data_IF_142233778850
#
_entry.id   IF_142233778850
#
_cell.length_a   1.000
_cell.length_b   1.000
_cell.length_c   1.000
_cell.angle_alpha   90.00
_cell.angle_beta   90.00
_cell.angle_gamma   90.00
#
_symmetry.space_group_name_H-M   'P 1'
#
loop_
_entity.id
_entity.type
_entity.pdbx_description
1 polymer ?
#
# COMPACT_ATOMS: atom_id res chain seq x y z
N UNK A 1 1.53 14.60 1.91
CA UNK A 1 1.30 13.67 1.78
C UNK A 1 0.56 13.11 0.30
N UNK A 2 0.76 12.40 -0.42
CA UNK A 2 -0.28 11.95 -1.82
C UNK A 2 -0.82 11.08 -0.94
N UNK A 3 -2.10 10.72 -1.12
CA UNK A 3 -2.74 9.93 -0.79
C UNK A 3 -3.82 9.25 -1.61
N UNK A 4 -3.30 7.61 -1.69
CA UNK A 4 -4.00 7.02 -2.81
C UNK A 4 -5.30 6.12 -2.35
N UNK A 5 -6.34 6.84 -3.09
CA UNK A 5 -8.03 5.83 -2.95
C UNK A 5 -8.30 4.34 -2.72
N UNK A 6 -8.05 3.60 -2.26
CA UNK A 6 -8.37 2.37 -1.90
C UNK A 6 -9.18 1.99 -2.94
N UNK A 7 -9.62 1.09 -4.21
CA UNK A 7 -10.98 0.76 -4.05
C UNK A 7 -10.72 -0.61 -5.09
N UNK A 8 -12.09 -1.38 -4.48
CA UNK A 8 -12.34 -2.63 -5.65
C UNK A 8 -13.05 -2.84 -6.81
N UNK A 9 -13.58 -1.51 -7.21
CA UNK A 9 -13.85 -1.24 -8.90
C UNK A 9 -12.75 -0.43 -9.29
N UNK A 10 -12.24 -1.64 -10.49
CA UNK A 10 -11.32 -0.97 -11.46
C UNK A 10 -11.97 -0.25 -12.31
N UNK A 11 -13.24 0.12 -12.85
CA UNK A 11 -13.47 0.97 -13.73
C UNK A 11 -13.67 2.27 -13.56
N UNK A 12 -12.84 2.74 -12.14
CA UNK A 12 -13.21 4.10 -11.58
C UNK A 12 -11.45 4.16 -11.81
N UNK A 13 -10.52 3.93 -12.45
CA UNK A 13 -9.63 3.98 -12.81
C UNK A 13 -9.68 5.18 -14.23
N UNK A 14 -10.70 4.87 -14.66
CA UNK A 14 -11.26 5.98 -15.85
C UNK A 14 -12.11 7.18 -15.35
N UNK A 15 -12.58 7.24 -14.32
CA UNK A 15 -13.31 8.47 -14.28
C UNK A 15 -13.60 8.58 -12.24
N UNK A 16 -13.07 8.15 -11.71
CA UNK A 16 -12.31 8.78 -10.56
C UNK A 16 -11.67 9.97 -10.19
N UNK A 17 -10.78 10.71 -11.71
CA UNK A 17 -9.86 11.40 -11.32
C UNK A 17 -9.10 11.87 -10.24
N UNK A 18 -8.84 11.04 -9.02
CA UNK A 18 -8.16 11.19 -8.31
C UNK A 18 -7.14 9.75 -8.25
N UNK A 19 -5.12 10.04 -7.36
CA UNK A 19 -4.71 8.92 -7.30
C UNK A 19 -5.93 7.83 -6.53
N UNK A 20 -5.16 6.50 -7.43
CA UNK A 20 -6.02 5.34 -6.65
C UNK A 20 -5.12 3.81 -6.23
N UNK A 21 -5.56 3.20 -5.66
CA UNK A 21 -4.80 1.75 -5.26
C UNK A 21 -5.44 0.80 -5.74
N UNK A 22 -4.92 -0.25 -6.46
CA UNK A 22 -6.51 -0.87 -6.97
C UNK A 22 -5.25 -2.29 -7.22
N UNK A 23 -6.04 -2.99 -6.69
CA UNK A 23 -5.40 -5.05 -6.54
C UNK A 23 -5.14 -5.78 -8.18
N UNK A 24 -3.93 -5.93 -8.32
CA UNK A 24 -3.40 -7.11 -9.19
C UNK A 24 -5.12 -7.89 -9.16
N UNK A 25 -5.46 -8.68 -8.17
CA UNK A 25 -6.91 -9.62 -7.75
C UNK A 25 -7.63 -8.82 -8.76
N UNK A 26 -8.17 -8.13 -8.93
CA UNK A 26 -9.43 -7.17 -9.57
C UNK A 26 -8.98 -7.28 -11.13
N UNK A 27 -7.74 -7.35 -11.46
CA UNK A 27 -7.42 -6.69 -12.89
C UNK A 27 -6.84 -7.80 -13.49
N UNK A 28 -6.97 -9.09 -13.16
CA UNK A 28 -5.77 -9.91 -13.55
C UNK A 28 -7.00 -10.81 -14.57
N UNK A 29 -8.20 -11.35 -14.17
CA UNK A 29 -9.35 -11.56 -14.75
C UNK A 29 -10.26 -10.79 -15.42
N UNK A 30 -9.36 -9.81 -16.20
CA UNK A 30 -10.15 -8.57 -17.06
C UNK A 30 -9.74 -9.17 -18.25
N UNK A 31 -10.42 -9.25 -19.19
CA UNK A 31 -10.38 -9.01 -21.02
C UNK A 31 -9.72 -7.97 -20.91
N UNK A 32 -10.93 -6.30 -20.98
CA UNK A 32 -10.75 -5.29 -21.06
C UNK A 32 -10.42 -4.25 -19.96
N UNK A 33 -8.79 -3.57 -20.06
CA UNK A 33 -8.49 -2.47 -19.17
C UNK A 33 -9.07 -1.10 -19.27
N UNK A 34 -9.46 -0.63 -18.05
CA UNK A 34 -9.44 0.68 -18.26
C UNK A 34 -8.79 1.36 -18.67
N UNK A 35 -8.60 2.62 -19.02
CA UNK A 35 -7.36 3.78 -19.24
C UNK A 35 -7.52 4.82 -18.19
N UNK A 36 -6.31 5.03 -17.47
CA UNK A 36 -6.44 6.04 -16.25
C UNK A 36 -6.77 6.90 -16.45
N UNK A 37 -7.72 8.09 -15.37
CA UNK A 37 -7.73 9.33 -15.89
C UNK A 37 -6.86 9.99 -14.64
N UNK A 38 -6.36 9.63 -13.95
CA UNK A 38 -5.09 9.72 -12.99
C UNK A 38 -3.93 8.84 -12.50
N UNK A 39 -2.99 9.39 -12.12
CA UNK A 39 -1.95 8.37 -11.71
C UNK A 39 -2.37 7.29 -10.56
N UNK A 40 -2.24 6.22 -10.62
CA UNK A 40 -2.23 5.57 -10.01
C UNK A 40 -1.31 4.10 -9.17
N UNK A 41 -1.47 3.44 -8.23
CA UNK A 41 -0.46 2.51 -7.74
C UNK A 41 -1.06 0.87 -7.80
N UNK A 42 -0.14 0.16 -7.96
CA UNK A 42 -0.82 -1.01 -7.79
C UNK A 42 -0.47 -2.31 -6.56
N UNK A 43 -1.57 -2.97 -5.75
CA UNK A 43 -1.19 -4.06 -5.17
C UNK A 43 -1.16 -5.18 -5.62
N UNK A 44 0.05 -6.03 -4.81
CA UNK A 44 -0.01 -7.02 -5.64
C UNK A 44 -1.29 -8.07 -5.24
N UNK A 45 -1.69 -7.38 -4.26
CA UNK A 45 -2.95 -8.87 -3.92
C UNK A 45 -2.17 -9.80 -2.69
N UNK A 46 -1.46 -9.82 -1.88
CA UNK A 46 -0.59 -10.48 -1.04
C UNK A 46 -1.31 -11.03 -0.18
N UNK A 47 -1.47 -10.30 0.64
CA UNK A 47 -2.63 -10.29 1.98
C UNK A 47 -3.68 -11.54 1.33
N UNK A 48 -4.36 -11.32 0.24
CA UNK A 48 -5.52 -12.52 -0.33
C UNK A 48 -4.96 -13.79 -0.57
N UNK A 49 -3.85 -13.56 -1.07
CA UNK A 49 -3.66 -15.18 -2.13
C UNK A 49 -2.91 -15.59 -1.02
N UNK A 50 -1.73 -15.64 0.48
CA UNK A 50 -1.17 -15.56 1.72
C UNK A 50 -2.38 -16.43 2.17
N UNK A 51 -3.55 -15.26 2.85
CA UNK A 51 -4.71 -15.92 3.22
C UNK A 51 -5.17 -17.23 2.79
N UNK A 52 -5.56 -16.99 1.65
CA UNK A 52 -5.95 -18.05 0.32
C UNK A 52 -5.78 -19.56 0.63
N UNK A 53 -4.21 -19.56 0.25
CA UNK A 53 -3.20 -20.49 -0.13
C UNK A 53 -2.21 -20.56 1.15
N UNK A 54 -1.66 -19.95 1.69
CA UNK A 54 -0.41 -20.16 2.99
C UNK A 54 0.87 -20.25 1.69
N UNK A 55 0.70 -19.25 0.58
CA UNK A 55 1.66 -18.98 -0.65
C UNK A 55 1.25 -18.17 -1.36
N UNK A 56 2.35 -17.87 -2.24
CA UNK A 56 2.12 -17.68 -3.93
C UNK A 56 1.96 -18.29 -4.65
N UNK A 57 0.92 -18.53 -5.33
CA UNK A 57 0.62 -19.24 -6.24
C UNK A 57 0.57 -18.47 -7.74
N UNK A 58 0.93 -16.97 -7.50
CA UNK A 58 0.85 -16.07 -8.95
C UNK A 58 2.79 -16.09 -8.93
N UNK A 59 3.23 -16.42 -10.09
CA UNK A 59 4.65 -16.77 -9.74
C UNK A 59 5.01 -14.89 -10.25
N UNK A 60 6.02 -14.71 -10.34
CA UNK A 60 6.73 -13.58 -11.09
C UNK A 60 7.19 -13.02 -12.00
N UNK A 61 7.07 -14.27 -13.06
CA UNK A 61 6.95 -14.06 -14.36
C UNK A 61 5.39 -13.45 -14.70
N UNK A 62 4.56 -14.62 -14.23
CA UNK A 62 3.10 -13.70 -14.39
C UNK A 62 3.06 -12.54 -13.66
N UNK A 63 3.44 -12.29 -12.89
CA UNK A 63 3.07 -11.11 -12.05
C UNK A 63 3.88 -9.99 -12.83
N UNK A 64 4.79 -10.07 -12.99
CA UNK A 64 6.01 -8.93 -14.06
C UNK A 64 5.12 -8.87 -15.52
N UNK A 65 4.63 -10.21 -16.45
CA UNK A 65 3.71 -10.26 -17.25
C UNK A 65 2.31 -8.82 -17.31
N UNK A 66 1.59 -9.57 -16.18
CA UNK A 66 0.76 -8.28 -15.61
C UNK A 66 0.80 -7.24 -15.46
N UNK A 67 2.17 -6.65 -14.89
CA UNK A 67 2.50 -5.25 -14.34
C UNK A 67 2.90 -4.71 -16.02
N UNK A 68 3.37 -5.52 -16.72
CA UNK A 68 3.46 -4.84 -18.01
C UNK A 68 2.57 -4.29 -19.12
N UNK A 69 1.32 -5.66 -19.08
CA UNK A 69 0.27 -5.40 -19.34
C UNK A 69 -0.60 -3.74 -18.93
N UNK A 70 -0.63 -3.77 -17.46
CA UNK A 70 -1.27 -2.52 -16.60
C UNK A 70 -0.57 -1.28 -17.11
N UNK A 71 0.30 -0.88 -17.42
CA UNK A 71 1.59 -0.19 -17.42
C UNK A 71 1.09 0.38 -18.63
N UNK A 72 1.31 -0.59 -19.69
CA UNK A 72 0.48 0.22 -21.43
C UNK A 72 -0.84 0.30 -21.62
N UNK A 73 -1.59 -0.79 -21.18
CA UNK A 73 -3.20 -0.26 -21.25
C UNK A 73 -4.10 -0.05 -20.71
N UNK A 74 -3.35 0.50 -19.07
CA UNK A 74 -3.99 1.22 -18.75
C UNK A 74 -3.37 2.66 -17.93
N UNK A 75 -2.08 2.99 -18.40
CA UNK A 75 -0.99 4.24 -18.43
C UNK A 75 -1.17 4.50 -16.57
N UNK A 76 -0.12 6.01 -16.67
CA UNK A 76 -0.39 6.69 -15.27
C UNK A 76 -0.01 5.92 -14.12
N UNK A 77 0.59 4.45 -14.30
CA UNK A 77 1.12 3.82 -13.23
C UNK A 77 2.27 4.45 -12.95
N UNK A 78 2.01 4.63 -11.34
CA UNK A 78 3.39 5.51 -10.49
C UNK A 78 4.17 4.07 -10.30
N UNK A 79 3.27 3.44 -9.06
CA UNK A 79 4.92 2.59 -9.01
C UNK A 79 3.74 0.85 -8.81
N UNK A 80 4.28 -0.23 -8.74
CA UNK A 80 3.60 -1.29 -8.14
C UNK A 80 4.40 -1.98 -7.03
N UNK A 81 3.51 -2.46 -6.01
CA UNK A 81 3.96 -3.35 -4.63
C UNK A 81 4.39 -4.71 -5.45
N UNK A 82 5.46 -5.28 -5.00
CA UNK A 82 5.98 -6.37 -4.73
C UNK A 82 5.07 -7.67 -4.00
N UNK A 83 5.23 -9.14 -4.50
CA UNK A 83 4.99 -9.87 -4.21
C UNK A 83 5.61 -10.32 -2.56
N UNK A 84 5.36 -9.41 -1.71
CA UNK A 84 5.98 -9.56 -0.43
C UNK A 84 5.29 -10.76 1.02
N UNK A 85 5.55 -10.81 1.31
CA UNK A 85 4.91 -11.53 3.18
C UNK A 85 5.25 -11.22 4.33
N UNK A 86 3.95 -10.61 4.52
CA UNK A 86 3.12 -9.81 5.59
C UNK A 86 3.20 -10.31 6.88
N UNK A 87 3.79 -9.78 7.99
CA UNK A 87 4.34 -9.98 9.17
C UNK A 87 3.55 -10.61 10.39
N UNK A 88 2.14 -9.77 9.78
CA UNK A 88 0.93 -9.91 10.89
C UNK A 88 0.83 -11.46 11.39
N UNK A 89 0.23 -11.43 12.70
CA UNK A 89 -0.05 -12.82 13.38
C UNK A 89 -0.61 -13.74 12.79
N UNK A 90 -1.79 -13.49 11.96
CA UNK A 90 -2.54 -14.19 11.48
C UNK A 90 -1.77 -14.80 10.20
N UNK A 91 -1.00 -14.08 9.18
CA UNK A 91 -0.22 -14.23 8.17
C UNK A 91 0.60 -15.63 8.72
N UNK A 92 1.57 -15.60 9.69
CA UNK A 92 2.66 -15.65 10.50
C UNK A 92 2.02 -16.98 10.59
N UNK A 93 0.49 -17.48 11.61
CA UNK A 93 0.01 -18.81 11.19
C UNK A 93 -0.24 -18.96 10.15
N UNK A 94 -1.06 -18.44 9.44
CA UNK A 94 -0.98 -19.21 8.25
C UNK A 94 -0.27 -20.09 7.01
N UNK A 95 1.21 -19.40 7.19
CA UNK A 95 2.11 -19.90 6.46
C UNK A 95 2.82 -21.09 7.74
N UNK A 96 3.13 -20.93 8.61
CA UNK A 96 4.02 -21.42 9.85
C UNK A 96 5.56 -21.07 9.84
N UNK A 97 5.47 -20.03 9.12
CA UNK A 97 6.69 -19.41 9.36
C UNK A 97 7.26 -18.22 10.09
N UNK A 98 8.40 -17.80 10.27
CA UNK A 98 8.99 -16.75 11.29
C UNK A 98 8.83 -15.59 10.66
N UNK A 99 8.87 -14.22 11.21
CA UNK A 99 9.22 -12.79 10.83
C UNK A 99 10.29 -13.33 9.81
N UNK A 100 11.44 -13.45 10.23
CA UNK A 100 12.68 -13.69 9.81
C UNK A 100 12.96 -14.45 8.18
N UNK A 101 12.06 -15.45 7.88
CA UNK A 101 11.33 -16.26 6.60
C UNK A 101 10.26 -14.88 5.85
N UNK A 102 9.67 -14.51 6.32
CA UNK A 102 9.03 -13.22 5.52
C UNK A 102 10.09 -12.43 4.78
N UNK A 103 10.76 -12.07 5.63
CA UNK A 103 11.40 -10.97 5.08
C UNK A 103 12.54 -11.68 4.49
N UNK A 104 12.87 -12.59 4.56
CA UNK A 104 14.10 -13.30 3.53
C UNK A 104 13.40 -13.53 2.16
N UNK A 105 12.14 -13.95 2.14
CA UNK A 105 10.93 -14.58 0.75
C UNK A 105 10.81 -12.85 -0.01
N UNK A 106 10.41 -12.02 1.38
CA UNK A 106 10.55 -10.75 0.53
C UNK A 106 11.16 -10.27 0.25
N UNK A 107 12.58 -9.60 0.50
CA UNK A 107 13.68 -9.74 -0.04
C UNK A 107 13.84 -10.27 -1.52
N UNK A 108 14.01 -11.59 -1.58
CA UNK A 108 14.29 -12.72 -2.41
C UNK A 108 13.49 -12.17 -3.89
N UNK A 109 12.03 -11.98 -3.81
CA UNK A 109 11.17 -11.72 -4.45
C UNK A 109 11.53 -9.96 -5.24
N UNK A 110 11.57 -9.10 -4.42
CA UNK A 110 11.79 -8.06 -4.67
C UNK A 110 13.10 -7.76 -5.69
N UNK A 111 14.14 -8.54 -5.31
CA UNK A 111 15.41 -8.89 -5.89
C UNK A 111 15.38 -9.42 -7.45
N UNK A 112 14.29 -10.44 -7.52
CA UNK A 112 13.76 -10.99 -8.68
C UNK A 112 12.82 -10.53 -9.39
N UNK A 113 11.98 -9.59 -9.17
CA UNK A 113 11.22 -8.90 -9.73
C UNK A 113 11.88 -7.43 -10.84
N UNK A 114 12.57 -6.97 -9.73
CA UNK A 114 13.70 -5.98 -10.19
C UNK A 114 14.66 -6.75 -11.39
N UNK A 115 15.39 -7.93 -10.75
CA UNK A 115 16.11 -8.47 -11.81
C UNK A 115 15.31 -8.86 -13.40
N UNK A 116 14.23 -9.31 -13.23
CA UNK A 116 13.26 -9.80 -14.56
C UNK A 116 12.66 -8.38 -14.93
N UNK A 117 12.95 -7.42 -14.56
CA UNK A 117 11.71 -6.08 -15.00
C UNK A 117 12.23 -4.70 -14.91
N UNK A 118 13.58 -4.28 -15.10
CA UNK A 118 14.42 -3.75 -13.82
C UNK A 118 13.86 -1.81 -14.43
N UNK A 119 13.00 -1.95 -15.27
CA UNK A 119 12.25 -0.78 -16.26
C UNK A 119 10.79 -0.45 -15.48
N UNK A 120 10.63 -1.46 -14.74
CA UNK A 120 9.09 -1.38 -13.82
C UNK A 120 9.77 -0.57 -12.98
N UNK A 121 8.45 0.24 -12.07
CA UNK A 121 8.67 1.16 -10.48
C UNK A 121 7.73 0.22 -9.52
N UNK A 122 9.19 -0.57 -8.86
CA UNK A 122 9.00 -1.61 -7.84
C UNK A 122 9.20 -1.25 -6.80
N UNK A 123 8.28 -0.84 -5.60
CA UNK A 123 8.09 -0.80 -4.68
C UNK A 123 9.08 -1.63 -3.43
N UNK A 124 9.68 -1.08 -2.69
CA UNK A 124 10.27 -1.42 -1.63
C UNK A 124 9.57 -1.87 -0.59
N UNK A 125 9.01 -3.34 -0.10
CA UNK A 125 8.43 -3.36 1.03
C UNK A 125 9.24 -3.81 2.36
N UNK A 126 9.56 -2.91 3.48
CA UNK A 126 10.17 -3.17 4.52
C UNK A 126 8.93 -4.19 5.72
N UNK A 127 9.28 -5.24 6.41
CA UNK A 127 8.16 -5.97 6.48
C UNK A 127 9.06 -6.72 7.94
N UNK A 128 7.82 -6.66 9.11
CA UNK A 128 8.42 -6.84 10.26
C UNK A 128 7.05 -6.64 11.51
N UNK A 129 7.43 -6.92 12.94
CA UNK A 129 6.53 -7.03 13.97
C UNK A 129 6.90 -5.82 14.90
N UNK A 130 8.53 -5.68 15.18
CA UNK A 130 8.62 -4.75 16.02
C UNK A 130 9.60 -3.84 15.42
N UNK A 131 10.41 -2.50 16.04
CA UNK A 131 11.44 -1.50 15.08
C UNK A 131 12.26 -2.42 15.24
N UNK A 132 12.60 -3.31 15.96
CA UNK A 132 13.62 -3.70 15.39
C UNK A 132 13.84 -5.18 14.10
N UNK A 133 12.74 -5.31 13.86
CA UNK A 133 12.55 -6.36 12.89
C UNK A 133 12.41 -5.33 11.40
N UNK A 134 11.89 -4.09 11.57
CA UNK A 134 11.95 -3.50 10.06
C UNK A 134 13.26 -2.64 10.22
N UNK A 135 13.86 -2.57 11.20
CA UNK A 135 15.65 -2.33 11.02
C UNK A 135 16.44 -3.38 10.07
N UNK A 136 16.53 -4.60 11.50
CA UNK A 136 16.54 -5.85 10.26
C UNK A 136 16.42 -6.53 8.97
N UNK A 137 14.75 -5.72 8.34
CA UNK A 137 14.49 -6.22 7.14
C UNK A 137 15.58 -5.38 6.20
N UNK A 138 15.78 -3.76 6.57
CA UNK A 138 16.46 -3.02 6.05
C UNK A 138 17.69 -3.54 5.91
N UNK A 139 18.30 -3.77 7.03
CA UNK A 139 19.46 -4.43 6.73
C UNK A 139 20.05 -5.58 5.71
N UNK A 140 18.95 -6.33 5.58
CA UNK A 140 18.83 -7.53 5.02
C UNK A 140 18.65 -6.54 3.01
N UNK A 141 18.30 -5.56 3.10
CA UNK A 141 18.10 -4.94 1.80
C UNK A 141 19.50 -4.55 1.46
N UNK A 142 20.21 -3.86 2.37
CA UNK A 142 21.06 -2.91 2.45
C UNK A 142 22.43 -3.92 2.31
N UNK A 143 22.19 -5.05 2.68
CA UNK A 143 23.08 -6.28 2.22
C UNK A 143 23.55 -7.19 1.00
N UNK A 144 22.16 -6.50 0.63
CA UNK A 144 21.78 -6.84 -0.78
C UNK A 144 22.35 -5.86 -2.14
N UNK A 145 22.53 -4.86 -1.23
CA UNK A 145 23.12 -3.48 -2.29
C UNK A 145 22.41 -2.86 -2.75
N UNK A 146 20.83 -2.91 -1.84
CA UNK A 146 20.13 -2.23 -2.27
C UNK A 146 19.86 -0.54 -1.29
N UNK A 147 19.99 0.43 -1.77
CA UNK A 147 19.59 2.01 -1.36
C UNK A 147 18.28 2.29 -0.96
N UNK A 148 17.85 2.26 -0.30
CA UNK A 148 16.40 2.40 0.70
C UNK A 148 16.36 3.74 0.57
N UNK A 149 17.66 4.79 0.96
CA UNK A 149 17.05 6.02 1.28
C UNK A 149 17.04 6.82 -0.17
N UNK A 150 17.25 6.49 -1.44
CA UNK A 150 17.70 6.70 -2.99
C UNK A 150 16.37 5.86 -3.22
N UNK A 151 15.60 5.50 -2.44
CA UNK A 151 14.21 4.10 -3.55
C UNK A 151 13.30 5.26 -3.44
N UNK A 152 12.54 5.70 -4.53
CA UNK A 152 11.07 6.32 -4.89
C UNK A 152 9.84 6.29 -3.74
N UNK A 153 10.06 4.59 -3.73
CA UNK A 153 8.90 4.39 -2.49
C UNK A 153 9.21 2.94 -1.36
N UNK A 154 9.00 3.48 -0.57
CA UNK A 154 9.66 2.46 1.02
C UNK A 154 8.35 1.69 1.28
N UNK A 155 7.46 0.95 0.96
CA UNK A 155 6.28 0.13 1.67
C UNK A 155 6.68 0.01 3.22
N UNK A 156 5.20 0.19 3.84
CA UNK A 156 5.59 -0.15 5.46
C UNK A 156 4.75 -1.52 5.49
N UNK A 157 4.82 -2.67 5.40
CA UNK A 157 4.35 -3.48 5.27
C UNK A 157 3.67 -3.82 7.05
N UNK A 158 2.60 -4.89 7.29
CA UNK A 158 2.37 -5.05 8.29
C UNK A 158 2.04 -4.09 9.38
N UNK A 159 1.37 -2.88 9.01
CA UNK A 159 1.38 -1.81 9.97
C UNK A 159 -0.44 -1.74 9.94
N UNK A 160 -1.31 -2.21 8.97
CA UNK A 160 -3.10 -2.05 8.85
C UNK A 160 -3.33 -2.33 9.98
N UNK A 161 -3.04 -3.35 11.46
CA UNK A 161 -3.43 -3.54 12.66
C UNK A 161 -2.95 -2.56 13.62
N UNK A 162 -1.87 -2.58 13.25
CA UNK A 162 -0.84 -1.42 14.70
C UNK A 162 -1.14 0.27 14.38
N UNK A 163 -2.12 0.53 13.88
CA UNK A 163 -1.83 2.13 13.06
C UNK A 163 -2.34 3.06 14.58
N UNK A 164 -2.91 2.40 15.57
CA UNK A 164 -3.77 2.66 17.00
C UNK A 164 -2.62 2.85 17.17
N UNK A 165 -1.42 2.84 17.72
CA UNK A 165 -0.84 2.53 18.76
C UNK A 165 0.51 3.87 18.47
N UNK A 166 1.09 4.39 19.81
CA UNK A 166 2.67 4.98 19.36
C UNK A 166 3.60 4.33 18.69
N UNK A 167 3.57 2.76 18.65
CA UNK A 167 4.21 1.69 18.14
C UNK A 167 4.73 2.59 16.60
N UNK A 168 3.41 3.17 15.71
CA UNK A 168 3.59 2.85 14.31
C UNK A 168 5.12 4.63 14.13
N UNK A 169 4.26 5.33 14.82
CA UNK A 169 5.32 6.55 15.22
C UNK A 169 6.85 6.44 15.44
N UNK A 170 7.13 5.36 16.37
CA UNK A 170 8.08 4.99 16.35
C UNK A 170 9.21 4.62 15.68
N UNK A 171 8.43 3.36 14.92
CA UNK A 171 8.47 2.17 13.71
C UNK A 171 9.22 3.31 12.70
N UNK A 172 8.24 4.59 12.41
CA UNK A 172 8.43 5.52 11.10
C UNK A 172 9.75 6.41 11.37
N UNK A 173 10.04 7.26 12.65
CA UNK A 173 10.79 7.61 13.13
C UNK A 173 12.09 7.10 13.12
N UNK A 174 12.35 5.72 13.63
CA UNK A 174 13.54 5.22 13.87
C UNK A 174 13.99 4.94 12.43
N UNK A 175 13.01 4.53 11.01
CA UNK A 175 13.19 4.36 9.57
C UNK A 175 13.68 5.99 8.81
N UNK A 176 13.20 7.06 9.25
CA UNK A 176 13.59 8.27 9.20
C UNK A 176 15.24 8.80 9.57
N UNK A 177 15.74 8.25 10.86
CA UNK A 177 16.66 8.28 11.18
C UNK A 177 18.18 7.92 10.62
N UNK A 178 17.34 6.51 9.55
CA UNK A 178 18.02 5.93 8.44
C UNK A 178 18.35 6.65 7.33
N UNK A 179 17.56 7.84 7.16
CA UNK A 179 17.21 8.74 5.92
C UNK A 179 16.38 8.02 4.77
N UNK A 180 15.36 6.73 5.63
CA UNK A 180 14.35 6.27 4.69
C UNK A 180 13.24 7.39 4.67
N UNK A 181 13.02 8.21 3.76
CA UNK A 181 11.98 8.97 4.25
C UNK A 181 10.47 9.24 3.29
N UNK A 182 11.07 8.43 2.22
CA UNK A 182 10.13 8.03 0.91
C UNK A 182 9.10 6.83 1.47
N UNK A 183 8.81 6.84 2.70
CA UNK A 183 7.59 5.31 2.88
C UNK A 183 6.39 5.94 2.54
N UNK A 184 5.59 4.59 1.91
CA UNK A 184 3.89 5.02 1.73
C UNK A 184 3.92 4.19 2.79
N UNK A 185 2.46 4.09 3.79
CA UNK A 185 1.95 3.53 4.41
C UNK A 185 0.64 2.49 3.84
N UNK A 186 0.31 1.46 3.64
CA UNK A 186 -0.59 0.63 3.53
C UNK A 186 -1.09 0.07 4.19
N UNK A 187 -2.63 0.91 3.75
CA UNK A 187 -3.89 0.41 3.92
C UNK A 187 -4.01 1.03 5.33
N UNK A 188 -3.30 2.41 5.80
CA UNK A 188 -3.67 2.95 6.85
C UNK A 188 -4.94 3.94 7.01
N UNK A 189 -5.53 3.56 8.26
CA UNK A 189 -6.88 4.22 8.51
C UNK A 189 -6.76 5.73 9.21
N UNK A 190 -7.50 6.16 9.19
CA UNK A 190 -7.92 7.91 9.77
C UNK A 190 -7.07 8.31 10.63
N UNK A 191 -7.47 6.95 11.93
CA UNK A 191 -6.36 7.54 13.59
C UNK A 191 -5.34 7.21 12.68
N UNK A 192 -4.45 6.61 12.43
CA UNK A 192 -3.01 6.08 12.17
C UNK A 192 -2.59 7.18 10.94
N UNK A 193 -3.58 7.64 10.09
CA UNK A 193 -3.00 8.77 9.28
C UNK A 193 -2.65 10.58 9.76
N UNK A 194 -3.63 10.38 11.34
CA UNK A 194 -3.85 11.81 11.78
C UNK A 194 -2.45 11.76 12.39
N UNK A 195 -1.51 10.48 13.51
CA UNK A 195 -0.46 10.37 13.80
C UNK A 195 0.63 10.46 13.09
N UNK A 196 0.81 9.61 11.74
CA UNK A 196 1.59 9.74 11.02
C UNK A 196 1.56 10.73 9.71
N UNK A 197 0.32 10.53 9.15
CA UNK A 197 0.44 11.19 7.69
C UNK A 197 1.57 13.00 7.68
N UNK A 198 2.16 13.23 8.19
CA UNK A 198 2.76 14.07 8.31
C UNK A 198 4.07 13.20 8.09
N UNK A 199 4.63 12.52 8.37
CA UNK A 199 5.89 11.51 8.55
C UNK A 199 6.01 10.64 7.32
N UNK A 200 4.96 10.39 6.39
CA UNK A 200 5.48 9.54 5.00
C UNK A 200 4.73 10.64 4.22
N UNK A 201 5.55 9.95 2.74
CA UNK A 201 5.61 10.83 1.78
C UNK A 201 4.17 9.85 1.06
N UNK A 202 3.56 8.81 1.40
CA UNK A 202 2.33 8.35 0.99
C UNK A 202 1.96 7.45 1.92
N UNK A 203 0.35 7.01 1.70
CA UNK A 203 -0.56 6.02 2.19
C UNK A 203 -1.84 6.26 0.99
N UNK A 204 -2.24 4.51 1.63
CA UNK A 204 -3.60 4.29 0.27
C UNK A 204 -4.22 3.87 1.92
N UNK A 205 -5.99 3.75 1.56
CA UNK A 205 -7.02 3.01 2.42
C UNK A 205 -7.77 2.47 1.28
N UNK A 206 -8.65 1.67 1.83
CA UNK A 206 -9.99 1.29 1.17
C UNK A 206 -11.19 1.38 2.52
N UNK A 207 -10.94 2.31 3.51
CA UNK A 207 -11.68 1.68 4.86
C UNK A 207 -12.98 2.87 4.83
N UNK A 208 -13.09 3.41 3.65
CA UNK A 208 -14.46 4.25 2.59
C UNK A 208 -15.30 2.94 2.78
N UNK A 209 -15.15 1.61 2.52
CA UNK A 209 -15.98 0.72 1.78
C UNK A 209 -16.70 0.11 3.09
N UNK A 210 -15.49 0.02 4.18
CA UNK A 210 -16.25 -0.28 5.26
C UNK A 210 -17.09 0.31 6.17
N UNK A 211 -16.76 1.45 5.94
CA UNK A 211 -17.47 2.45 6.37
C UNK A 211 -18.89 3.02 6.40
N UNK A 212 -19.02 2.94 4.63
CA UNK A 212 -20.28 3.00 4.20
C UNK A 212 -20.93 1.91 4.03
N UNK A 213 -20.31 0.34 4.57
CA UNK A 213 -21.51 -0.55 4.85
C UNK A 213 -22.15 -0.47 5.82
N UNK A 214 -21.92 0.12 6.75
CA UNK A 214 -22.24 0.50 8.38
C UNK A 214 -23.43 1.92 8.50
N UNK A 215 -23.02 2.43 7.35
CA UNK A 215 -24.07 3.46 7.27
C UNK A 215 -25.58 3.71 5.92
N UNK A 216 -26.12 4.60 6.60
CA UNK A 216 -27.60 4.89 5.27
C UNK A 216 -26.90 5.07 4.32
N UNK A 217 -27.24 4.92 3.16
CA UNK A 217 -26.86 5.68 1.73
C UNK A 217 -27.03 7.11 1.63
N UNK A 218 -26.18 7.50 1.00
CA UNK A 218 -26.02 9.20 0.92
C UNK A 218 -27.50 9.60 0.48
N UNK A 219 -28.12 10.89 0.63
CA UNK A 219 -28.94 11.23 -0.05
C UNK A 219 -28.89 11.29 -1.46
N UNK A 220 -30.09 10.87 -2.29
CA UNK A 220 -29.87 10.56 -3.95
C UNK A 220 -29.36 8.97 -4.13
N UNK A 221 -28.52 8.75 -2.80
CA UNK A 221 -28.57 7.08 -3.43
C UNK A 221 -29.61 6.15 -3.25
N UNK A 222 -30.30 5.92 -4.08
CA UNK A 222 -31.82 5.22 -3.95
C UNK A 222 -31.95 3.96 -4.57
N UNK A 223 -30.56 3.45 -5.87
CA UNK A 223 -30.97 2.43 -6.34
C UNK A 223 -29.64 1.11 -5.62
N UNK A 224 -29.57 1.57 -4.58
CA UNK A 224 -28.20 0.30 -3.41
C UNK A 224 -28.65 0.62 -2.54
N UNK A 225 -28.39 -0.74 -1.68
CA UNK A 225 -28.66 -0.71 0.30
C UNK A 225 -27.32 0.28 0.83
N UNK A 226 -26.67 0.20 0.31
CA UNK A 226 -25.48 0.99 1.20
C UNK A 226 -24.25 1.13 0.07
N UNK A 227 -24.00 2.49 0.30
CA UNK A 227 -22.31 2.88 -0.58
C UNK A 227 -21.13 2.42 -0.68
N UNK A 228 -21.46 1.07 -0.39
CA UNK A 228 -19.80 0.32 -0.39
C UNK A 228 -19.07 0.43 -1.66
N UNK A 229 -19.91 0.67 -2.86
CA UNK A 229 -19.32 0.49 -3.77
C UNK A 229 -19.95 1.76 -4.49
N UNK A 230 -20.38 3.37 -3.92
CA UNK A 230 -20.36 4.16 -4.83
C UNK A 230 -19.57 5.22 -4.85
N UNK A 231 -18.97 5.76 -5.96
CA UNK A 231 -17.93 6.69 -6.06
C UNK A 231 -18.01 7.49 -5.70
N UNK A 232 -19.44 8.45 -5.43
CA UNK A 232 -19.81 9.57 -4.52
C UNK A 232 -19.79 9.63 -3.46
N UNK A 233 -19.50 8.65 -2.48
CA UNK A 233 -19.01 7.95 -1.17
C UNK A 233 -17.76 7.89 -0.88
N UNK A 234 -16.72 7.46 -1.54
CA UNK A 234 -15.70 7.25 -1.51
C UNK A 234 -14.77 8.11 -1.43
N UNK A 235 -15.13 9.29 -2.59
CA UNK A 235 -14.89 10.45 -2.99
C UNK A 235 -14.80 11.74 -2.14
N UNK A 236 -16.18 11.72 -1.45
CA UNK A 236 -16.65 12.58 -0.37
C UNK A 236 -15.68 12.24 1.11
N UNK A 237 -15.87 11.01 1.29
CA UNK A 237 -14.99 10.39 2.46
C UNK A 237 -13.65 11.03 2.30
N UNK A 238 -12.80 10.97 1.01
CA UNK A 238 -11.21 11.07 0.70
C UNK A 238 -11.01 12.70 0.97
N UNK A 239 -12.12 13.77 0.63
CA UNK A 239 -12.11 14.74 0.74
C UNK A 239 -11.84 14.84 1.89
N UNK A 240 -13.43 14.37 3.03
CA UNK A 240 -12.99 14.57 4.17
C UNK A 240 -11.61 14.28 5.36
N UNK A 241 -10.97 12.85 4.75
CA UNK A 241 -10.01 12.70 5.30
C UNK A 241 -9.02 13.19 5.13
N UNK A 242 -8.65 14.08 4.09
CA UNK A 242 -7.94 15.07 3.85
C UNK A 242 -7.64 16.47 4.12
N UNK A 243 -9.03 16.93 4.61
CA UNK A 243 -8.75 17.62 4.53
C UNK A 243 -8.96 18.11 6.86
N UNK A 244 -9.20 16.64 7.13
CA UNK A 244 -9.25 16.54 8.59
C UNK A 244 -7.91 15.89 8.78
N UNK A 245 -7.02 15.76 8.11
CA UNK A 245 -5.46 15.31 8.69
C UNK A 245 -4.86 16.69 9.27
N UNK A 246 -3.79 16.67 10.13
CA UNK A 246 -3.11 17.51 10.83
C UNK A 246 -2.36 18.24 9.30
N UNK A 247 -1.94 19.32 9.48
CA UNK A 247 -0.56 19.81 8.82
C UNK A 247 0.12 19.68 9.26
N UNK A 248 1.67 19.05 9.01
CA UNK A 248 2.84 19.20 9.34
C UNK A 248 3.04 20.56 10.16
N UNK A 249 3.82 20.56 11.43
CA UNK A 249 3.79 22.37 11.73
C UNK A 249 5.03 22.56 11.42
N UNK A 250 5.28 24.06 10.57
CA UNK A 250 5.46 24.70 9.82
C UNK A 250 7.28 24.29 9.95
N UNK A 251 8.11 24.35 8.92
CA UNK A 251 10.14 23.93 9.63
C UNK A 251 10.31 25.42 10.02
N UNK A 252 10.36 24.96 11.43
CA UNK A 252 11.29 26.71 12.27
C UNK A 252 10.73 26.62 13.68
N UNK A 253 9.77 25.96 14.19
CA UNK A 253 9.49 25.39 15.35
C UNK A 253 10.67 24.87 16.40
N UNK A 254 12.04 25.52 16.00
CA UNK A 254 12.59 24.38 16.66
C UNK A 254 12.35 24.83 18.43
N UNK A 255 12.12 23.45 19.50
CA UNK A 255 12.11 23.81 20.55
C UNK A 255 13.39 24.51 21.03
N UNK A 256 12.86 25.47 22.01
CA UNK A 256 13.90 26.41 22.84
C UNK A 256 13.69 25.06 24.41
#
# INVERSE_FOLDING_TARGET
>A
MRFYLGTHMPNWLNTAGVPLFVSHRRLAGRRSLPRAAAPWALDSGGFTEISMFGEWRTTPAEYVTAVRRYRTEIGQLEWCATQDWMCESVMLARTGLSVADHQRRTVANYLELRHRAPDLPWAIPLQGATVADYLGCADRYEAAGVDLAAAPVVGLGSVCRRQATSEITTIVTALHARGIRQLHGFGVKTLGLRRIGHLIASADSMAWSYDARRRPPLPGCTTHINCANCPRYALAWRTRLLTNLPTPPAEGAAAA
#
